data_IF_223836297087
#
_entry.id   IF_223836297087
#
_cell.length_a   1.000
_cell.length_b   1.000
_cell.length_c   1.000
_cell.angle_alpha   90.00
_cell.angle_beta   90.00
_cell.angle_gamma   90.00
#
_symmetry.space_group_name_H-M   'P 1'
#
loop_
_entity.id
_entity.type
_entity.pdbx_description
1 polymer ?
#
# COMPACT_ATOMS: atom_id res chain seq x y z
N UNK A 1 -10.29 6.43 -3.88
CA UNK A 1 -9.52 7.41 -3.63
C UNK A 1 -9.82 8.03 -2.12
N UNK A 2 -9.03 8.58 -1.18
CA UNK A 2 -9.12 8.72 0.22
C UNK A 2 -9.71 10.08 0.39
N UNK A 3 -10.35 10.91 -0.44
CA UNK A 3 -10.21 12.40 -0.60
C UNK A 3 -11.66 12.58 -1.44
N UNK A 4 -12.06 11.62 -1.56
CA UNK A 4 -12.82 11.53 -3.13
C UNK A 4 -14.37 12.39 -2.66
N UNK A 5 -14.47 13.03 -2.05
CA UNK A 5 -15.36 14.42 -1.25
C UNK A 5 -14.76 15.39 -1.32
N UNK A 6 -13.51 15.60 -1.34
CA UNK A 6 -13.22 16.97 -1.09
C UNK A 6 -12.45 17.25 -2.64
N UNK A 7 -12.60 16.69 -3.69
CA UNK A 7 -11.90 16.98 -5.21
C UNK A 7 -13.42 18.13 -5.49
N UNK A 8 -12.69 19.17 -6.27
CA UNK A 8 -13.61 19.40 -7.09
C UNK A 8 -13.48 18.61 -8.37
N UNK A 9 -14.71 19.09 -9.02
CA UNK A 9 -15.08 18.25 -10.38
C UNK A 9 -14.45 16.96 -10.50
N UNK A 10 -15.02 15.83 -9.97
CA UNK A 10 -13.96 14.44 -9.26
C UNK A 10 -14.30 13.98 -10.71
N UNK A 11 -15.35 13.86 -11.26
CA UNK A 11 -15.32 13.01 -12.61
C UNK A 11 -14.08 13.28 -13.54
N UNK A 12 -13.71 14.41 -13.93
CA UNK A 12 -12.31 14.99 -14.69
C UNK A 12 -11.17 15.00 -14.06
N UNK A 13 -11.13 15.36 -13.33
CA UNK A 13 -9.82 15.56 -12.37
C UNK A 13 -9.09 14.82 -11.39
N UNK A 14 -10.02 13.88 -11.19
CA UNK A 14 -9.10 12.32 -10.45
C UNK A 14 -8.19 11.37 -11.15
N UNK A 15 -9.10 11.57 -12.91
CA UNK A 15 -8.29 10.88 -13.61
C UNK A 15 -7.03 10.96 -14.25
N UNK A 16 -7.22 12.89 -14.65
CA UNK A 16 -6.13 13.67 -14.62
C UNK A 16 -4.91 13.75 -13.77
N UNK A 17 -5.35 13.60 -12.49
CA UNK A 17 -4.59 13.59 -11.35
C UNK A 17 -3.47 12.40 -11.24
N UNK A 18 -4.35 11.25 -11.08
CA UNK A 18 -3.59 9.94 -11.81
C UNK A 18 -2.68 9.92 -12.27
N UNK A 19 -2.90 10.22 -13.69
CA UNK A 19 -2.15 10.24 -14.98
C UNK A 19 -0.95 11.34 -14.58
N UNK A 20 -0.87 12.31 -14.34
CA UNK A 20 -0.26 13.26 -13.99
C UNK A 20 0.69 13.25 -12.85
N UNK A 21 0.38 12.63 -12.02
CA UNK A 21 1.03 11.60 -10.72
C UNK A 21 1.87 10.57 -10.92
N UNK A 22 1.26 9.69 -11.84
CA UNK A 22 1.90 8.75 -12.07
C UNK A 22 3.39 8.83 -13.23
N UNK A 23 3.23 9.84 -14.19
CA UNK A 23 3.92 10.49 -15.42
C UNK A 23 5.09 11.03 -14.61
N UNK A 24 5.01 11.72 -13.76
CA UNK A 24 5.81 12.43 -12.60
C UNK A 24 6.59 11.59 -11.90
N UNK A 25 6.25 10.54 -11.39
CA UNK A 25 6.50 9.43 -10.54
C UNK A 25 7.41 8.64 -11.45
N UNK A 26 7.15 8.23 -12.43
CA UNK A 26 7.99 7.36 -13.47
C UNK A 26 9.15 8.57 -13.83
N UNK A 27 9.21 9.36 -14.35
CA UNK A 27 10.54 10.42 -14.74
C UNK A 27 11.18 10.44 -13.37
N UNK A 28 10.73 11.02 -12.41
CA UNK A 28 11.15 10.58 -11.18
C UNK A 28 11.95 9.40 -10.64
N UNK A 29 11.28 8.52 -10.98
CA UNK A 29 12.53 7.07 -10.60
C UNK A 29 13.22 6.62 -11.55
N UNK A 30 13.10 7.48 -13.15
CA UNK A 30 13.84 6.93 -13.61
C UNK A 30 15.49 7.69 -13.84
N UNK A 31 15.03 8.84 -13.46
CA UNK A 31 16.12 9.88 -12.81
C UNK A 31 17.24 9.40 -11.53
N UNK A 32 16.30 8.85 -10.57
CA UNK A 32 16.98 8.20 -9.22
C UNK A 32 17.69 7.16 -9.79
N UNK A 33 17.12 6.63 -10.29
CA UNK A 33 17.45 5.24 -10.49
C UNK A 33 19.29 5.11 -11.34
N UNK A 34 19.32 6.12 -12.33
CA UNK A 34 20.24 6.89 -13.32
C UNK A 34 21.13 7.25 -12.36
N UNK A 35 21.05 8.09 -11.83
CA UNK A 35 21.54 8.55 -10.23
C UNK A 35 22.46 8.04 -9.30
N UNK A 36 21.88 6.92 -9.37
CA UNK A 36 22.15 6.00 -8.03
C UNK A 36 23.54 5.14 -8.96
N UNK A 37 22.57 4.02 -10.39
CA UNK A 37 23.26 3.53 -11.08
C UNK A 37 25.09 4.12 -11.74
N UNK A 38 24.50 5.58 -11.50
CA UNK A 38 25.55 6.15 -12.20
C UNK A 38 26.94 6.90 -11.26
N UNK A 39 26.32 6.35 -9.88
CA UNK A 39 27.78 7.39 -8.83
C UNK A 39 27.92 5.81 -8.03
N UNK A 40 26.92 4.90 -8.50
CA UNK A 40 27.52 3.37 -7.02
C UNK A 40 27.42 2.35 -8.05
N UNK A 41 28.79 1.74 -8.04
CA UNK A 41 28.85 0.14 -8.54
C UNK A 41 27.45 -0.86 -7.80
N UNK A 42 27.36 -2.20 -8.35
CA UNK A 42 26.22 -3.04 -7.67
C UNK A 42 26.39 -3.42 -6.22
N UNK A 43 27.53 -3.53 -6.32
CA UNK A 43 28.15 -4.55 -5.09
C UNK A 43 27.63 -3.28 -3.84
N UNK A 44 28.40 -1.88 -4.38
CA UNK A 44 27.49 -0.89 -3.02
C UNK A 44 26.36 -0.26 -3.20
N UNK A 45 25.49 -0.23 -4.34
CA UNK A 45 24.19 -0.80 -4.07
C UNK A 45 23.17 -1.56 -3.52
N UNK A 46 24.03 -3.00 -3.10
CA UNK A 46 23.73 -3.94 -2.30
C UNK A 46 23.80 -3.80 -1.15
N UNK A 47 25.01 -3.23 -0.61
CA UNK A 47 25.50 -2.92 0.70
C UNK A 47 24.71 -1.60 1.06
N UNK A 48 24.53 -0.89 0.38
CA UNK A 48 23.74 0.19 1.32
C UNK A 48 22.18 0.10 1.27
N UNK A 49 21.61 -0.76 0.36
CA UNK A 49 20.22 -1.54 0.84
C UNK A 49 19.42 -0.05 0.28
N UNK A 50 18.48 0.30 1.82
CA UNK A 50 17.69 1.04 2.01
C UNK A 50 18.24 2.43 1.64
N UNK A 51 19.69 2.75 2.62
CA UNK A 51 20.03 4.16 1.98
C UNK A 51 20.67 4.51 0.78
N UNK A 52 20.65 3.70 0.26
CA UNK A 52 21.53 3.52 -1.58
C UNK A 52 20.96 4.82 -2.28
N UNK A 53 19.97 5.79 -1.90
CA UNK A 53 20.08 6.86 -2.80
C UNK A 53 20.88 7.94 -2.09
N UNK A 54 20.72 7.89 -0.51
CA UNK A 54 21.87 8.80 0.20
C UNK A 54 23.25 8.69 -0.23
N UNK A 55 23.38 7.41 -0.20
CA UNK A 55 24.67 7.30 -0.16
C UNK A 55 25.53 7.63 -1.81
N UNK A 56 24.58 7.55 -3.24
CA UNK A 56 24.91 7.84 -4.32
C UNK A 56 25.16 9.37 -4.50
N UNK A 57 24.08 10.60 -3.17
CA UNK A 57 25.18 11.27 -3.59
C UNK A 57 26.49 11.85 -2.74
N UNK A 58 27.23 10.67 -2.02
CA UNK A 58 28.46 10.83 -1.44
C UNK A 58 29.20 10.94 -2.49
N UNK A 59 29.94 10.67 -3.34
CA UNK A 59 30.73 10.99 -4.79
C UNK A 59 30.47 12.10 -5.08
N UNK A 60 29.38 12.67 -5.33
CA UNK A 60 29.20 13.72 -6.05
C UNK A 60 29.48 14.83 -5.01
N UNK A 61 28.74 14.56 -3.93
CA UNK A 61 28.52 16.12 -2.87
C UNK A 61 29.24 15.87 -1.51
N UNK A 62 30.24 14.67 -1.03
CA UNK A 62 30.77 14.37 0.16
C UNK A 62 29.52 14.14 1.19
N UNK A 63 30.08 14.19 2.42
CA UNK A 63 29.37 13.76 3.22
C UNK A 63 28.49 14.69 3.91
N UNK A 64 28.76 15.91 3.57
CA UNK A 64 27.13 17.10 3.74
C UNK A 64 26.32 16.78 2.63
N UNK A 65 26.20 16.48 1.28
CA UNK A 65 25.18 15.51 0.19
C UNK A 65 24.85 14.98 1.62
N UNK A 66 25.03 13.54 1.75
CA UNK A 66 24.80 12.45 2.50
C UNK A 66 23.69 12.68 3.59
N UNK A 67 24.54 13.58 4.49
CA UNK A 67 23.45 13.70 5.30
C UNK A 67 22.17 14.97 5.21
N UNK A 68 22.39 15.68 4.58
CA UNK A 68 21.16 17.10 3.67
C UNK A 68 20.32 15.85 2.80
N UNK A 69 20.83 14.44 2.17
CA UNK A 69 19.53 13.81 1.67
C UNK A 69 18.70 12.87 2.47
N UNK A 70 19.76 12.12 3.75
CA UNK A 70 19.07 12.07 4.73
C UNK A 70 18.31 12.66 6.01
N UNK A 71 18.78 13.66 6.16
CA UNK A 71 17.38 14.68 6.59
C UNK A 71 16.60 14.53 5.93
N UNK A 72 16.28 15.03 4.42
CA UNK A 72 15.14 15.02 3.79
C UNK A 72 14.54 14.05 3.63
N UNK A 73 15.07 12.80 3.60
CA UNK A 73 14.60 11.83 3.31
C UNK A 73 13.66 11.55 4.85
N UNK A 74 14.09 11.27 6.19
CA UNK A 74 13.46 11.52 7.15
C UNK A 74 11.96 12.28 7.38
N UNK A 75 12.24 13.65 7.06
CA UNK A 75 10.88 14.09 6.95
C UNK A 75 9.96 14.01 6.25
N UNK A 76 10.47 13.36 4.50
CA UNK A 76 9.66 12.93 3.75
C UNK A 76 8.40 11.61 4.01
N UNK A 77 9.97 10.74 5.18
CA UNK A 77 8.95 9.77 4.94
C UNK A 77 8.07 9.74 6.64
N UNK A 78 8.44 10.90 7.49
CA UNK A 78 7.92 10.34 8.57
C UNK A 78 6.32 11.70 8.14
N UNK A 79 6.39 12.34 6.79
CA UNK A 79 5.47 13.17 7.00
C UNK A 79 4.65 12.32 6.11
N UNK A 80 4.61 11.62 5.03
CA UNK A 80 3.89 10.51 4.61
C UNK A 80 3.28 9.46 5.14
N UNK A 81 4.13 8.85 6.15
CA UNK A 81 3.42 8.07 7.38
C UNK A 81 2.50 8.42 8.35
N UNK A 82 2.66 9.89 8.34
CA UNK A 82 1.66 10.77 8.94
C UNK A 82 0.25 10.68 7.97
N UNK A 83 -0.09 11.54 7.33
CA UNK A 83 -0.66 11.14 5.88
C UNK A 83 -1.20 9.48 5.72
N UNK A 84 -0.39 8.90 5.42
CA UNK A 84 -1.24 7.41 5.17
C UNK A 84 -1.73 6.58 6.43
N UNK A 85 -1.54 7.23 7.61
CA UNK A 85 -2.21 6.86 8.36
C UNK A 85 -3.51 7.64 8.90
N UNK A 86 -3.75 8.88 8.96
CA UNK A 86 -4.96 9.85 8.93
C UNK A 86 -5.76 9.37 8.05
N UNK A 87 -5.21 9.09 6.78
CA UNK A 87 -5.72 8.30 5.83
C UNK A 87 -6.69 7.09 5.76
N UNK A 88 -6.02 6.11 6.19
CA UNK A 88 -6.74 4.79 6.55
C UNK A 88 -7.52 4.77 7.50
N UNK A 89 -7.27 5.61 8.94
CA UNK A 89 -7.87 5.75 9.74
C UNK A 89 -9.46 6.28 9.75
N UNK A 90 -9.53 7.23 8.94
CA UNK A 90 -10.90 8.06 8.57
C UNK A 90 -11.98 6.84 7.32
N UNK A 91 -10.73 6.34 6.34
CA UNK A 91 -11.36 5.51 5.51
C UNK A 91 -12.05 4.36 6.62
N UNK A 92 -11.42 3.84 7.55
CA UNK A 92 -11.70 2.91 8.30
C UNK A 92 -12.96 3.20 9.15
N UNK A 93 -12.83 4.35 9.89
CA UNK A 93 -14.06 5.13 10.41
C UNK A 93 -15.18 5.20 9.64
N UNK A 94 -15.20 5.52 8.74
CA UNK A 94 -16.32 5.76 7.69
C UNK A 94 -16.79 4.48 7.36
N UNK A 95 -16.16 3.68 7.32
CA UNK A 95 -16.79 1.72 6.73
C UNK A 95 -17.33 1.11 8.11
N UNK A 96 -17.29 1.52 9.28
CA UNK A 96 -17.30 1.50 10.13
C UNK A 96 -18.94 1.88 11.13
N UNK A 97 -18.96 3.15 10.65
CA UNK A 97 -20.14 4.09 10.71
C UNK A 97 -21.48 3.69 9.97
N UNK A 98 -20.98 2.96 9.01
CA UNK A 98 -21.90 2.85 7.83
C UNK A 98 -22.21 0.84 8.26
N UNK A 99 -21.46 0.27 9.30
CA UNK A 99 -21.52 -0.85 9.78
C UNK A 99 -21.12 -1.99 9.33
N UNK A 100 -20.10 -1.89 8.16
CA UNK A 100 -19.61 -2.63 7.14
C UNK A 100 -18.14 -3.30 7.83
N UNK A 101 -17.88 -2.56 8.92
CA UNK A 101 -16.82 -3.16 9.83
C UNK A 101 -16.55 -3.00 11.49
N UNK A 102 -17.01 -4.26 11.91
CA UNK A 102 -17.11 -4.55 13.36
C UNK A 102 -16.29 -3.50 14.53
N UNK A 103 -16.68 -2.81 15.07
CA UNK A 103 -15.72 -1.90 15.97
C UNK A 103 -16.39 -2.44 17.26
N UNK A 104 -15.08 -2.22 18.38
CA UNK A 104 -15.25 -2.30 19.35
C UNK A 104 -14.29 -0.67 20.60
N UNK A 105 -14.90 0.21 21.07
CA UNK A 105 -14.35 1.04 21.42
C UNK A 105 -13.53 0.36 22.56
N UNK A 106 -13.57 -0.35 23.12
CA UNK A 106 -12.13 -1.00 24.33
C UNK A 106 -12.27 -0.13 25.65
N UNK A 107 -13.16 0.39 25.78
CA UNK A 107 -13.10 1.53 27.12
C UNK A 107 -12.26 2.69 26.45
N UNK A 108 -11.97 3.03 25.26
CA UNK A 108 -11.49 4.32 24.89
C UNK A 108 -11.93 5.42 24.83
N UNK A 109 -12.01 7.11 25.09
CA UNK A 109 -12.81 8.14 25.24
C UNK A 109 -12.06 8.45 23.48
N UNK A 110 -12.97 8.75 22.89
CA UNK A 110 -13.06 9.73 21.51
C UNK A 110 -13.75 9.12 20.60
N UNK A 111 -13.22 9.64 19.28
CA UNK A 111 -14.07 9.26 18.20
C UNK A 111 -13.92 7.82 17.49
N UNK A 112 -14.58 7.34 16.29
CA UNK A 112 -14.01 5.59 16.11
C UNK A 112 -12.70 6.25 15.33
N UNK A 113 -12.58 7.02 14.51
CA UNK A 113 -11.33 7.85 13.85
C UNK A 113 -10.21 7.69 15.04
N UNK A 114 -9.95 7.88 16.00
CA UNK A 114 -9.17 7.91 17.04
C UNK A 114 -8.59 6.18 17.49
N UNK A 115 -9.68 5.66 17.44
CA UNK A 115 -9.50 4.35 17.86
C UNK A 115 -9.35 3.62 16.55
N UNK A 116 -9.45 3.42 15.49
CA UNK A 116 -8.66 3.10 14.16
C UNK A 116 -7.27 3.57 14.28
N UNK A 117 -7.12 5.07 14.62
CA UNK A 117 -5.97 4.87 14.30
C UNK A 117 -4.79 4.51 15.37
N UNK A 118 -5.32 4.39 16.31
CA UNK A 118 -4.81 3.97 17.30
C UNK A 118 -4.23 2.34 16.89
N UNK A 119 -5.57 1.37 16.77
CA UNK A 119 -5.47 0.11 16.41
C UNK A 119 -4.26 -0.06 14.91
N UNK A 120 -4.81 0.78 14.15
CA UNK A 120 -3.32 0.72 12.98
C UNK A 120 -2.05 0.78 13.79
N UNK A 121 -2.09 2.16 14.42
CA UNK A 121 -0.88 2.19 14.58
C UNK A 121 -0.25 0.64 15.90
N UNK A 122 -0.73 0.19 16.13
CA UNK A 122 -0.08 -1.16 17.52
C UNK A 122 0.16 -1.60 16.59
N UNK A 123 -0.97 -2.21 15.13
CA UNK A 123 -0.64 -3.21 14.28
C UNK A 123 0.29 -2.81 13.52
N UNK A 124 1.07 -1.90 13.07
CA UNK A 124 2.28 -1.67 12.03
C UNK A 124 3.06 -1.49 13.43
N UNK A 125 3.54 -1.24 14.50
CA UNK A 125 4.51 -1.18 15.41
C UNK A 125 5.10 -2.90 16.14
N UNK A 126 3.75 -3.80 15.84
CA UNK A 126 3.97 -5.01 15.92
C UNK A 126 4.54 -5.59 14.59
N UNK A 127 4.01 -5.52 13.36
CA UNK A 127 4.44 -5.80 12.46
C UNK A 127 6.25 -5.51 12.43
N UNK A 128 6.60 -4.44 12.81
CA UNK A 128 8.17 -4.02 12.66
C UNK A 128 9.02 -4.45 13.54
N UNK A 129 8.59 -4.91 14.56
CA UNK A 129 8.82 -5.45 15.46
C UNK A 129 9.26 -7.07 15.07
N UNK A 130 8.34 -7.99 14.08
CA UNK A 130 8.64 -9.45 14.20
C UNK A 130 8.79 -9.13 12.27
N UNK A 131 9.10 -8.05 11.71
CA UNK A 131 9.50 -8.15 10.11
C UNK A 131 10.39 -7.33 9.63
N UNK A 132 11.60 -7.56 9.19
CA UNK A 132 12.09 -6.53 8.13
C UNK A 132 11.79 -5.71 7.40
N UNK A 133 12.07 -4.96 7.01
CA UNK A 133 11.32 -3.81 5.85
C UNK A 133 10.86 -4.36 4.77
N UNK A 134 11.90 -5.25 3.95
CA UNK A 134 11.52 -6.06 2.63
C UNK A 134 9.90 -6.77 2.94
N UNK A 135 10.21 -8.04 4.08
CA UNK A 135 9.03 -8.12 4.24
C UNK A 135 7.85 -7.67 4.39
N UNK A 136 8.00 -6.78 5.25
CA UNK A 136 6.82 -5.63 5.29
C UNK A 136 6.52 -5.50 3.96
N UNK A 137 7.14 -4.94 2.99
CA UNK A 137 6.86 -3.89 2.14
C UNK A 137 6.11 -5.29 0.71
N UNK A 138 6.79 -6.63 1.08
CA UNK A 138 6.59 -7.68 -0.13
C UNK A 138 5.01 -8.00 0.27
N UNK A 139 4.45 -8.28 1.85
CA UNK A 139 3.41 -8.29 1.86
C UNK A 139 2.45 -7.35 1.80
N UNK A 140 2.52 -6.31 1.56
CA UNK A 140 1.63 -5.32 1.40
C UNK A 140 2.13 -5.44 -0.21
N UNK A 141 2.71 -5.23 -1.06
CA UNK A 141 2.58 -5.78 -2.52
C UNK A 141 1.65 -6.98 -3.22
N UNK A 142 1.82 -8.09 -1.68
CA UNK A 142 1.19 -9.44 -2.57
C UNK A 142 -0.68 -8.69 -2.05
N UNK A 143 -0.62 -8.23 -0.64
CA UNK A 143 -1.96 -8.01 -0.52
C UNK A 143 -2.60 -6.85 -1.55
N UNK A 144 -1.81 -5.70 -1.83
CA UNK A 144 -2.96 -4.61 -2.52
C UNK A 144 -2.64 -5.50 -4.39
N UNK A 145 -1.91 -6.23 -4.48
CA UNK A 145 -2.43 -6.79 -6.35
C UNK A 145 -3.40 -7.92 -6.16
N UNK A 146 -3.18 -8.48 -4.63
CA UNK A 146 -4.60 -9.46 -4.96
C UNK A 146 -6.15 -8.85 -4.32
N UNK A 147 -5.91 -7.82 -3.89
CA UNK A 147 -7.03 -6.75 -3.68
C UNK A 147 -7.54 -6.03 -4.67
N UNK A 148 -6.19 -5.61 -5.80
CA UNK A 148 -6.58 -5.09 -7.42
C UNK A 148 -7.57 -6.10 -8.32
N UNK A 149 -7.13 -7.32 -8.22
CA UNK A 149 -7.44 -8.55 -8.78
C UNK A 149 -8.84 -8.55 -8.59
N UNK A 150 -9.12 -8.84 -7.26
CA UNK A 150 -10.34 -8.89 -6.71
C UNK A 150 -11.50 -7.80 -6.61
N UNK A 151 -11.15 -6.51 -6.77
CA UNK A 151 -11.92 -5.30 -7.16
C UNK A 151 -12.47 -5.45 -8.50
N UNK A 152 -11.41 -5.29 -9.27
CA UNK A 152 -11.26 -5.58 -10.68
C UNK A 152 -12.12 -6.87 -11.48
N UNK A 153 -12.05 -7.64 -11.04
CA UNK A 153 -12.70 -9.15 -10.83
C UNK A 153 -14.51 -8.69 -10.82
N UNK A 154 -14.35 -8.14 -9.19
CA UNK A 154 -15.88 -7.81 -8.84
C UNK A 154 -16.49 -6.52 -9.88
N UNK A 155 -15.83 -5.65 -10.01
CA UNK A 155 -16.32 -4.73 -11.05
C UNK A 155 -16.44 -5.66 -12.28
N UNK A 156 -15.77 -6.21 -12.93
CA UNK A 156 -15.96 -6.97 -13.83
C UNK A 156 -17.39 -7.51 -13.89
N UNK A 157 -17.71 -8.77 -13.27
CA UNK A 157 -18.99 -9.43 -12.99
C UNK A 157 -19.92 -9.04 -12.58
N UNK A 158 -20.00 -8.07 -11.47
CA UNK A 158 -21.40 -7.72 -10.52
C UNK A 158 -21.78 -6.25 -11.14
N UNK A 159 -20.51 -5.19 -11.15
CA UNK A 159 -21.17 -3.57 -11.00
C UNK A 159 -20.57 -3.65 -12.40
N UNK A 160 -20.33 -4.15 -13.90
CA UNK A 160 -19.89 -3.35 -15.25
C UNK A 160 -21.04 -2.70 -15.66
N UNK A 161 -22.02 -3.11 -15.36
CA UNK A 161 -23.22 -2.32 -16.30
C UNK A 161 -23.56 -0.79 -15.48
N UNK A 162 -23.57 -1.17 -14.66
CA UNK A 162 -24.12 -0.07 -13.63
C UNK A 162 -23.18 1.39 -13.68
N UNK A 163 -21.72 1.12 -13.47
CA UNK A 163 -20.38 1.75 -13.85
C UNK A 163 -19.92 2.30 -14.64
N UNK A 164 -20.83 1.72 -16.27
CA UNK A 164 -20.47 1.26 -17.43
C UNK A 164 -18.98 1.31 -17.65
N UNK A 165 -17.82 0.18 -17.08
CA UNK A 165 -16.75 0.06 -17.27
C UNK A 165 -16.93 -0.46 -18.52
N UNK A 166 -15.47 -0.54 -18.75
CA UNK A 166 -15.18 -1.56 -20.19
C UNK A 166 -14.53 -2.43 -20.05
N UNK A 167 -15.24 -3.60 -20.51
CA UNK A 167 -14.54 -5.16 -20.05
C UNK A 167 -13.01 -5.06 -20.40
N UNK A 168 -12.58 -4.47 -21.88
CA UNK A 168 -11.17 -4.73 -22.12
C UNK A 168 -10.15 -3.99 -21.16
N UNK A 169 -10.63 -3.13 -20.46
CA UNK A 169 -9.48 -2.40 -19.62
C UNK A 169 -9.18 -3.28 -18.47
N UNK A 170 -11.26 -3.58 -18.01
CA UNK A 170 -10.27 -4.40 -16.60
C UNK A 170 -10.08 -5.63 -16.86
N UNK A 171 -9.91 -6.70 -17.55
CA UNK A 171 -9.37 -7.79 -18.18
C UNK A 171 -7.84 -7.75 -18.37
N UNK A 172 -7.66 -6.71 -19.40
CA UNK A 172 -6.08 -6.28 -19.49
C UNK A 172 -5.24 -6.20 -17.86
N UNK A 173 -5.68 -5.37 -17.47
CA UNK A 173 -5.66 -4.89 -16.03
C UNK A 173 -5.12 -6.39 -14.85
N UNK A 174 -6.56 -6.97 -14.56
CA UNK A 174 -6.22 -8.16 -14.35
C UNK A 174 -5.12 -9.12 -15.05
N UNK A 175 -5.15 -9.42 -15.89
CA UNK A 175 -3.96 -10.10 -16.22
C UNK A 175 -2.36 -9.24 -16.05
N UNK A 176 -2.15 -8.27 -16.20
CA UNK A 176 -0.59 -7.48 -15.57
C UNK A 176 -1.23 -7.61 -14.18
N UNK A 177 -1.81 -7.82 -13.34
CA UNK A 177 -1.68 -8.15 -12.33
C UNK A 177 -1.31 -9.14 -11.36
N UNK A 178 -1.85 -10.44 -12.58
CA UNK A 178 -1.80 -11.67 -12.71
C UNK A 178 -0.46 -12.13 -12.87
N UNK A 179 0.37 -11.20 -13.95
CA UNK A 179 1.76 -11.43 -14.44
C UNK A 179 2.34 -10.95 -13.37
N UNK A 180 1.78 -10.06 -13.06
CA UNK A 180 3.40 -9.30 -11.63
C UNK A 180 3.51 -9.92 -10.94
N UNK A 181 2.06 -10.35 -9.95
CA UNK A 181 2.26 -11.16 -9.05
C UNK A 181 3.00 -12.62 -9.31
N UNK A 182 2.29 -13.38 -10.10
CA UNK A 182 3.42 -14.02 -11.06
C UNK A 182 4.53 -14.20 -10.63
N UNK A 183 5.03 -13.24 -11.33
CA UNK A 183 6.50 -12.98 -11.10
C UNK A 183 7.21 -12.53 -9.92
N UNK A 184 6.51 -11.72 -8.98
CA UNK A 184 6.55 -11.42 -7.60
C UNK A 184 6.97 -12.54 -6.94
N UNK A 185 6.32 -13.67 -6.92
CA UNK A 185 5.87 -14.72 -6.05
C UNK A 185 7.10 -15.77 -6.36
N UNK A 186 7.35 -16.04 -7.61
CA UNK A 186 8.66 -16.41 -8.24
C UNK A 186 9.65 -16.33 -7.66
N UNK A 187 10.22 -14.82 -7.83
CA UNK A 187 11.39 -14.23 -7.24
C UNK A 187 11.16 -14.33 -5.64
N UNK A 188 10.31 -14.40 -5.11
CA UNK A 188 9.74 -14.34 -3.54
C UNK A 188 9.93 -16.07 -3.02
N UNK A 189 9.52 -17.04 -4.15
CA UNK A 189 9.71 -18.33 -3.52
C UNK A 189 11.34 -18.70 -3.66
N UNK A 190 12.26 -17.94 -4.71
CA UNK A 190 13.72 -18.34 -4.49
C UNK A 190 14.44 -17.53 -3.38
N UNK A 191 13.75 -16.32 -2.66
CA UNK A 191 14.95 -15.68 -1.85
C UNK A 191 14.36 -15.72 -0.48
N UNK A 192 13.17 -15.68 -0.22
CA UNK A 192 12.35 -15.61 1.06
C UNK A 192 11.34 -16.30 1.21
N UNK A 193 10.69 -17.64 1.56
CA UNK A 193 9.75 -18.19 1.63
C UNK A 193 8.87 -17.89 2.38
N UNK A 194 9.62 -17.15 3.53
CA UNK A 194 8.64 -16.45 4.61
C UNK A 194 7.21 -15.74 4.39
N UNK A 195 7.49 -14.81 3.87
CA UNK A 195 6.96 -13.72 2.70
C UNK A 195 5.66 -14.73 2.57
N UNK A 196 5.36 -15.78 1.50
CA UNK A 196 4.53 -16.82 0.63
C UNK A 196 3.88 -16.89 1.98
N UNK A 197 4.65 -17.58 2.90
CA UNK A 197 3.66 -18.09 3.77
C UNK A 197 2.95 -17.29 4.99
N UNK A 198 3.60 -15.75 5.04
CA UNK A 198 3.17 -15.46 5.81
C UNK A 198 2.15 -14.37 5.18
N UNK A 199 1.90 -14.13 4.05
CA UNK A 199 1.33 -13.63 2.67
C UNK A 199 -0.48 -15.01 2.72
N UNK A 200 0.06 -16.34 2.71
CA UNK A 200 -1.11 -16.83 2.94
C UNK A 200 -1.93 -17.10 4.52
N UNK A 201 -1.32 -16.69 5.86
CA UNK A 201 -1.63 -17.01 6.81
C UNK A 201 -2.58 -15.60 6.91
N UNK A 202 -1.83 -14.52 6.54
CA UNK A 202 -2.16 -12.85 6.28
C UNK A 202 -4.44 -12.95 5.70
N UNK A 203 -3.98 -13.34 4.66
CA UNK A 203 -5.10 -13.79 3.61
C UNK A 203 -6.22 -14.82 4.39
N UNK A 204 -5.96 -15.90 4.75
CA UNK A 204 -6.71 -16.73 5.46
C UNK A 204 -6.97 -15.60 6.57
N UNK A 205 -6.57 -15.04 7.35
CA UNK A 205 -6.98 -14.79 8.81
C UNK A 205 -8.17 -13.28 8.20
N UNK A 206 -7.72 -12.61 7.03
CA UNK A 206 -8.52 -11.78 6.77
C UNK A 206 -9.69 -12.33 6.00
N UNK A 207 -9.60 -12.85 5.45
CA UNK A 207 -11.08 -14.18 4.92
C UNK A 207 -11.69 -14.87 5.90
N UNK A 208 -11.23 -15.50 7.22
CA UNK A 208 -12.08 -15.93 7.89
C UNK A 208 -12.63 -14.73 9.17
N UNK A 209 -11.88 -13.82 8.98
CA UNK A 209 -12.35 -12.74 9.93
C UNK A 209 -13.64 -12.09 8.98
N UNK A 210 -13.66 -11.83 7.70
CA UNK A 210 -14.99 -11.31 7.00
C UNK A 210 -15.95 -12.76 6.54
N UNK A 211 -15.78 -13.72 7.11
CA UNK A 211 -16.63 -15.20 6.63
C UNK A 211 -17.53 -14.78 8.55
N UNK A 212 -16.76 -14.50 9.51
CA UNK A 212 -17.79 -14.52 11.27
C UNK A 212 -18.26 -13.50 11.04
N UNK A 213 -17.36 -12.31 10.23
CA UNK A 213 -18.95 -11.22 10.32
C UNK A 213 -19.70 -11.19 9.37
N UNK A 214 -19.15 -11.18 8.40
CA UNK A 214 -20.92 -11.91 7.76
C UNK A 214 -21.64 -12.59 8.58
N UNK A 215 -21.27 -13.97 8.63
CA UNK A 215 -22.29 -14.75 9.14
C UNK A 215 -22.68 -14.28 10.76
N UNK A 216 -22.37 -13.45 11.70
CA UNK A 216 -22.90 -12.96 12.46
C UNK A 216 -23.89 -11.65 12.83
N UNK A 217 -23.24 -11.24 11.25
CA UNK A 217 -24.15 -9.80 11.11
C UNK A 217 -26.03 -10.96 10.17
N UNK A 218 -25.57 -11.43 9.33
CA UNK A 218 -27.11 -12.33 8.73
C UNK A 218 -27.76 -12.99 10.17
N UNK A 219 -26.86 -13.44 10.97
CA UNK A 219 -27.90 -13.85 12.52
C UNK A 219 -28.51 -12.86 13.08
N UNK A 220 -27.84 -11.38 13.02
CA UNK A 220 -28.72 -10.64 13.88
C UNK A 220 -29.93 -9.95 13.33
N UNK A 221 -29.90 -9.83 11.98
CA UNK A 221 -30.93 -9.66 11.03
C UNK A 221 -31.88 -10.55 10.44
N UNK A 222 -32.02 -12.23 11.32
CA UNK A 222 -33.12 -12.42 11.02
C UNK A 222 -33.75 -13.35 12.35
#
# INVERSE_FOLDING_TARGET
>A
TNSGGEIENPHKNVGRTIIISLGICVVLYLLVSLAVGANLSIEEIVNAKDYSLAEASRPAFGDYGLWFTVGFAIVATVSGVIASVFAVSRMLAMLTDMNLVPHRHFGMPGSIQKHTLVYTIIIAMLLTVFFDLSRIASLGAIFYIIMDIAIHWGVLRHLRKEVKANAAILITAIILDVIVLGAFLWVKAQSDMLVIWASLVGLALIFAGERIFIHQYQNEES
#
